data_IF_710326554640
#
_entry.id   IF_710326554640
#
_cell.length_a   1.000
_cell.length_b   1.000
_cell.length_c   1.000
_cell.angle_alpha   90.00
_cell.angle_beta   90.00
_cell.angle_gamma   90.00
#
_symmetry.space_group_name_H-M   'P 1'
#
loop_
_entity.id
_entity.type
_entity.pdbx_description
1 polymer ?
#
# COMPACT_ATOMS: atom_id res chain seq x y z
N UNK A 1 -19.15 -14.81 -1.44
CA UNK A 1 -18.05 -15.32 -0.83
C UNK A 1 -17.49 -14.34 -0.37
N UNK A 2 -17.07 -13.97 1.25
CA UNK A 2 -16.38 -13.05 1.90
C UNK A 2 -15.02 -13.14 1.39
N UNK A 3 -14.60 -11.78 1.14
CA UNK A 3 -13.21 -11.68 0.85
C UNK A 3 -11.87 -11.73 1.71
N UNK A 4 -11.65 -13.21 1.26
CA UNK A 4 -10.25 -12.93 2.36
C UNK A 4 -9.15 -12.40 1.69
N UNK A 5 -8.74 -11.62 2.96
CA UNK A 5 -7.56 -10.22 2.61
C UNK A 5 -6.13 -11.50 4.15
N UNK A 6 -5.32 -11.54 2.88
CA UNK A 6 -4.06 -12.21 3.42
C UNK A 6 -2.43 -11.52 3.93
N UNK A 7 -2.28 -11.37 4.71
CA UNK A 7 -0.60 -11.19 5.06
C UNK A 7 0.52 -11.97 4.00
N UNK A 8 1.77 -11.65 3.77
CA UNK A 8 2.74 -12.40 3.09
C UNK A 8 3.11 -13.77 4.12
N UNK A 9 2.87 -13.93 5.33
CA UNK A 9 2.29 -14.83 6.74
C UNK A 9 2.01 -15.72 5.78
N UNK A 10 0.42 -15.13 5.84
CA UNK A 10 -0.35 -16.63 5.54
C UNK A 10 -0.65 -17.14 4.13
N UNK A 11 0.34 -16.37 2.90
CA UNK A 11 0.83 -16.42 1.92
C UNK A 11 1.56 -18.15 1.98
N UNK A 12 2.48 -17.68 2.46
CA UNK A 12 4.04 -18.35 2.41
C UNK A 12 4.11 -19.51 3.36
N UNK A 13 3.54 -19.13 4.58
CA UNK A 13 3.72 -19.43 5.72
C UNK A 13 5.26 -18.88 6.72
N UNK A 14 6.03 -18.34 5.70
CA UNK A 14 7.14 -17.86 6.32
C UNK A 14 6.46 -16.04 6.77
N UNK A 15 7.69 -15.52 7.39
CA UNK A 15 7.53 -14.68 8.62
C UNK A 15 8.50 -13.24 7.68
N UNK A 16 9.54 -13.87 7.17
CA UNK A 16 10.54 -13.10 6.59
C UNK A 16 10.50 -11.66 5.71
N UNK A 17 9.39 -12.55 4.77
CA UNK A 17 9.37 -11.49 3.29
C UNK A 17 8.38 -10.47 4.42
N UNK A 18 7.20 -10.89 4.93
CA UNK A 18 6.01 -10.31 5.69
C UNK A 18 6.96 -9.25 6.63
N UNK A 19 8.08 -9.23 7.28
CA UNK A 19 8.56 -8.56 8.47
C UNK A 19 9.54 -7.16 7.73
N UNK A 20 10.07 -7.96 6.13
CA UNK A 20 10.51 -7.01 4.86
C UNK A 20 9.65 -5.64 4.81
N UNK A 21 8.54 -6.28 4.25
CA UNK A 21 7.79 -5.41 3.77
C UNK A 21 6.99 -4.45 4.49
N UNK A 22 6.58 -5.22 5.84
CA UNK A 22 5.67 -4.31 7.23
C UNK A 22 6.86 -3.05 7.47
N UNK A 23 8.35 -3.64 7.65
CA UNK A 23 9.42 -2.69 7.77
C UNK A 23 9.34 -1.48 6.39
N UNK A 24 9.67 -1.94 4.95
CA UNK A 24 9.23 -0.60 4.17
C UNK A 24 8.59 -0.19 4.02
N UNK A 25 6.94 -0.77 4.54
CA UNK A 25 5.67 0.00 4.61
C UNK A 25 5.61 1.32 5.31
N UNK A 26 6.17 0.80 6.63
CA UNK A 26 6.55 1.85 8.12
C UNK A 26 7.16 3.16 7.71
N UNK A 27 8.46 3.10 7.14
CA UNK A 27 9.03 4.03 6.72
C UNK A 27 8.80 4.78 5.42
N UNK A 28 7.49 4.74 4.59
CA UNK A 28 6.99 5.65 3.63
C UNK A 28 5.80 5.98 3.95
N UNK A 29 5.10 5.70 5.07
CA UNK A 29 3.90 5.68 5.53
C UNK A 29 4.20 7.55 5.65
N UNK A 30 4.74 8.06 6.88
CA UNK A 30 4.41 9.89 6.64
C UNK A 30 4.40 10.36 5.51
N UNK A 31 4.92 10.02 3.85
CA UNK A 31 4.74 10.73 2.88
C UNK A 31 3.34 11.14 2.77
N UNK A 32 2.54 9.73 3.15
CA UNK A 32 1.05 9.96 3.11
C UNK A 32 0.14 10.83 3.39
N UNK A 33 0.49 11.69 4.12
CA UNK A 33 -0.12 12.73 4.97
C UNK A 33 -0.23 13.89 4.31
N UNK A 34 0.80 13.85 2.74
CA UNK A 34 0.40 14.53 1.59
C UNK A 34 -0.24 14.52 0.84
N UNK A 35 -0.96 13.09 0.61
CA UNK A 35 -1.81 12.97 -0.48
C UNK A 35 -2.93 14.05 -0.55
N UNK A 36 -3.18 14.33 -1.55
CA UNK A 36 -4.45 15.55 -2.04
C UNK A 36 -5.38 15.25 -2.00
N UNK A 37 -5.20 13.74 -3.26
CA UNK A 37 -6.69 13.18 -4.00
C UNK A 37 -6.38 11.79 -4.15
N UNK A 38 -6.74 10.78 -3.11
CA UNK A 38 -6.91 9.37 -2.97
C UNK A 38 -7.32 8.71 -4.72
N UNK A 39 -8.33 9.32 -5.08
CA UNK A 39 -8.98 8.80 -6.17
C UNK A 39 -8.21 8.89 -7.29
N UNK A 40 -7.23 10.02 -7.70
CA UNK A 40 -6.02 10.41 -8.85
C UNK A 40 -4.90 9.80 -8.43
N UNK A 41 -4.88 9.44 -7.23
CA UNK A 41 -3.69 9.13 -7.14
C UNK A 41 -3.76 7.06 -7.10
N UNK A 42 -4.81 6.81 -6.93
CA UNK A 42 -5.55 5.20 -7.29
C UNK A 42 -5.33 4.87 -8.60
N UNK A 43 -6.40 6.46 -9.60
CA UNK A 43 -5.68 6.31 -11.00
C UNK A 43 -5.05 6.42 -11.30
N UNK A 44 -4.08 6.89 -11.10
CA UNK A 44 -2.29 7.20 -11.67
C UNK A 44 -1.25 6.23 -11.34
N UNK A 45 -1.55 5.06 -10.44
CA UNK A 45 -1.13 3.85 -10.46
C UNK A 45 -2.21 2.53 -10.86
N UNK A 46 -2.46 2.68 -12.05
CA UNK A 46 -3.88 2.18 -12.31
C UNK A 46 -4.56 0.99 -11.39
N UNK A 47 -4.93 1.66 -10.52
CA UNK A 47 -6.05 0.69 -8.59
C UNK A 47 -6.96 1.47 -9.33
N UNK A 48 -7.95 1.25 -8.11
CA UNK A 48 -9.43 1.79 -7.44
C UNK A 48 -9.07 1.90 -6.23
N UNK A 49 -9.78 3.10 -6.08
CA UNK A 49 -10.41 3.50 -4.58
C UNK A 49 -11.64 2.55 -3.95
N UNK A 50 -11.66 2.08 -2.51
CA UNK A 50 -12.22 0.75 -2.12
C UNK A 50 -13.32 1.96 -1.42
N UNK A 51 -14.40 2.39 -1.95
CA UNK A 51 -15.39 2.94 -1.51
C UNK A 51 -16.14 2.80 0.20
N UNK A 52 -15.75 1.68 0.31
CA UNK A 52 -16.81 0.88 1.55
C UNK A 52 -15.74 0.03 1.51
N UNK A 53 -14.71 0.17 2.78
CA UNK A 53 -12.94 -0.81 3.29
C UNK A 53 -13.94 -1.43 4.14
N UNK A 54 -13.93 -3.10 4.07
CA UNK A 54 -14.57 -4.07 5.13
C UNK A 54 -13.54 -3.88 6.20
N UNK A 55 -12.48 -2.99 6.10
CA UNK A 55 -11.45 -3.07 7.47
C UNK A 55 -11.33 -1.65 7.79
N UNK A 56 -11.14 -1.57 9.14
CA UNK A 56 -11.52 -0.03 9.44
C UNK A 56 -10.03 0.32 8.69
N UNK A 57 -10.06 1.84 8.33
CA UNK A 57 -8.94 2.63 7.65
C UNK A 57 -9.48 4.09 7.37
N UNK A 58 -8.94 4.78 6.93
CA UNK A 58 -9.34 6.46 6.43
C UNK A 58 -9.46 6.42 4.97
N UNK A 59 -8.76 5.28 4.27
CA UNK A 59 -8.65 5.12 3.16
C UNK A 59 -7.88 3.71 2.46
N UNK A 60 -9.00 3.21 1.19
CA UNK A 60 -8.12 2.23 1.06
C UNK A 60 -8.03 1.84 -0.78
N UNK A 61 -6.70 1.81 -0.99
CA UNK A 61 -6.57 1.92 -2.64
C UNK A 61 -6.30 0.02 -2.70
N UNK A 62 -6.72 -0.46 -3.79
CA UNK A 62 -6.90 -1.43 -4.49
C UNK A 62 -5.95 -1.64 -5.84
N UNK A 63 -5.21 -1.89 -5.90
CA UNK A 63 -4.68 -2.70 -7.24
C UNK A 63 -4.27 -4.18 -7.60
N UNK A 64 -4.72 -4.36 -9.12
CA UNK A 64 -4.29 -5.54 -9.59
C UNK A 64 -3.03 -5.70 -10.01
N UNK A 65 -2.33 -6.65 -9.58
CA UNK A 65 -0.90 -6.59 -10.44
C UNK A 65 -0.74 -7.45 -11.31
N UNK A 66 -1.46 -8.54 -12.07
CA UNK A 66 -2.02 -9.36 -12.64
C UNK A 66 -3.10 -9.82 -12.76
N UNK A 67 -4.45 -10.92 -13.73
CA UNK A 67 -5.33 -11.68 -12.95
C UNK A 67 -5.39 -12.74 -12.36
N UNK A 68 -6.46 -12.54 -10.95
CA UNK A 68 -5.97 -12.83 -9.80
C UNK A 68 -5.59 -12.71 -8.49
N UNK A 69 -4.58 -11.60 -9.05
CA UNK A 69 -3.77 -11.47 -7.76
C UNK A 69 -3.87 -9.91 -7.59
N UNK A 70 -4.21 -9.54 -6.38
CA UNK A 70 -5.14 -8.44 -5.74
C UNK A 70 -3.95 -7.82 -5.12
N UNK A 71 -3.27 -6.20 -4.92
CA UNK A 71 -3.13 -5.53 -3.17
C UNK A 71 -3.94 -5.17 -3.05
N UNK A 72 -4.13 -4.63 -1.17
CA UNK A 72 -4.64 -4.03 -1.12
C UNK A 72 -3.70 -2.89 -0.22
N UNK A 73 -3.46 -1.18 -0.10
CA UNK A 73 -3.51 -0.33 0.64
C UNK A 73 -3.59 0.38 1.50
N UNK A 74 -4.05 0.01 2.47
CA UNK A 74 -4.73 0.64 4.05
C UNK A 74 -3.76 1.50 3.79
N UNK A 75 -4.66 2.93 4.59
CA UNK A 75 -4.15 3.87 5.61
C UNK A 75 -4.81 4.46 6.38
N UNK A 76 -4.07 4.84 7.54
CA UNK A 76 -4.64 5.36 8.52
C UNK A 76 -3.32 6.89 9.05
N UNK A 77 -4.29 8.00 8.91
CA UNK A 77 -3.74 9.16 9.30
C UNK A 77 -3.37 9.19 10.73
N UNK A 78 -2.58 10.42 10.51
CA UNK A 78 -2.01 10.22 11.84
C UNK A 78 -3.04 11.30 13.40
N UNK A 79 -3.24 10.56 14.19
CA UNK A 79 -3.74 10.89 15.24
C UNK A 79 -3.04 11.58 16.52
N UNK A 80 -3.56 11.84 17.48
CA UNK A 80 -3.47 12.13 18.90
C UNK A 80 -2.41 11.09 19.71
N UNK A 81 -2.48 9.77 19.06
CA UNK A 81 -2.02 8.70 19.70
C UNK A 81 -1.58 7.91 19.16
N UNK A 82 -1.15 7.94 18.10
CA UNK A 82 -0.58 7.13 16.96
C UNK A 82 -0.15 7.76 15.41
N UNK A 83 1.07 7.05 15.02
CA UNK A 83 1.47 7.84 14.02
C UNK A 83 1.34 7.45 12.59
N UNK A 84 1.02 7.89 11.61
CA UNK A 84 0.50 7.55 10.35
C UNK A 84 0.96 6.17 9.70
N UNK A 85 0.11 5.22 9.26
CA UNK A 85 0.07 4.06 8.85
C UNK A 85 -0.05 3.17 8.55
N UNK A 86 0.16 2.50 7.19
CA UNK A 86 -0.26 2.01 5.77
C UNK A 86 -0.06 0.42 6.13
N UNK A 87 -0.60 -0.31 6.26
CA UNK A 87 -0.57 -1.78 5.78
C UNK A 87 -0.78 -2.05 4.10
N UNK A 88 -0.35 -3.42 3.96
CA UNK A 88 -0.33 -4.03 2.49
C UNK A 88 -0.97 -5.58 3.02
N UNK A 89 -2.17 -5.73 2.00
CA UNK A 89 -2.74 -6.60 2.33
C UNK A 89 -3.34 -7.57 1.19
N UNK A 90 -3.14 -9.12 0.57
CA UNK A 90 -3.24 -9.55 -0.83
C UNK A 90 -4.97 -10.06 -0.53
N UNK A 91 -4.89 -10.50 -2.25
CA UNK A 91 -6.54 -11.29 -2.23
C UNK A 91 -6.11 -11.55 -3.46
N UNK A 92 -7.15 -12.67 -3.82
CA UNK A 92 -6.92 -13.08 -5.06
C UNK A 92 -7.06 -14.40 -5.06
N UNK A 93 -7.40 -15.17 -6.23
CA UNK A 93 -7.25 -16.88 -6.32
C UNK A 93 -5.83 -17.20 -6.73
N UNK A 94 -4.98 -16.27 -7.56
CA UNK A 94 -3.80 -16.56 -7.52
C UNK A 94 -2.73 -16.41 -6.57
N UNK A 95 -2.76 -15.19 -5.85
CA UNK A 95 -2.13 -15.05 -5.16
C UNK A 95 -1.30 -15.85 -4.20
N UNK A 96 -1.79 -17.04 -3.56
CA UNK A 96 -0.70 -18.28 -2.92
C UNK A 96 -0.01 -18.93 -4.28
N UNK A 97 0.11 -18.33 -5.76
CA UNK A 97 0.95 -19.16 -6.32
C UNK A 97 2.03 -17.88 -6.84
N UNK A 98 2.57 -17.06 -6.13
CA UNK A 98 3.23 -16.00 -5.98
C UNK A 98 4.45 -16.74 -4.74
N UNK A 99 5.36 -16.22 -5.11
CA UNK A 99 6.74 -16.05 -3.58
C UNK A 99 6.52 -14.88 -3.23
N UNK A 100 7.01 -14.74 -1.37
CA UNK A 100 6.41 -13.27 -0.79
C UNK A 100 7.14 -12.28 -1.19
N UNK A 101 8.67 -12.66 -1.76
CA UNK A 101 9.43 -12.13 -2.06
C UNK A 101 9.17 -11.10 -3.62
N UNK A 102 8.24 -11.91 -4.73
CA UNK A 102 7.80 -11.22 -5.74
C UNK A 102 6.28 -10.29 -4.86
N UNK A 103 5.53 -10.40 -4.35
CA UNK A 103 4.40 -9.70 -3.94
C UNK A 103 5.45 -8.64 -3.26
N UNK A 104 5.93 -8.93 -2.00
CA UNK A 104 6.60 -7.91 -1.54
C UNK A 104 7.68 -6.57 -2.41
N UNK A 105 8.33 -7.24 -3.34
CA UNK A 105 8.82 -6.26 -4.44
C UNK A 105 8.06 -5.36 -5.10
N UNK A 106 6.34 -5.82 -5.70
CA UNK A 106 5.68 -5.13 -6.66
C UNK A 106 4.71 -4.15 -5.52
N UNK A 107 4.36 -4.62 -4.18
CA UNK A 107 3.85 -3.48 -3.54
C UNK A 107 4.47 -2.43 -2.88
N UNK A 108 6.21 -2.93 -2.99
CA UNK A 108 7.09 -1.26 -2.50
C UNK A 108 7.44 -0.78 -3.83
N UNK A 109 7.48 -1.30 -4.97
CA UNK A 109 7.24 -0.72 -6.36
C UNK A 109 5.98 0.53 -6.36
N UNK A 110 4.57 -0.56 -6.30
CA UNK A 110 3.68 0.20 -6.35
C UNK A 110 3.19 1.72 -4.61
N UNK A 111 4.53 1.41 -4.02
CA UNK A 111 4.51 2.38 -2.59
C UNK A 111 5.01 3.69 -3.23
N UNK A 112 5.98 3.47 -3.78
CA UNK A 112 7.25 3.87 -4.45
C UNK A 112 6.59 4.57 -5.40
N UNK A 113 5.70 4.35 -6.77
CA UNK A 113 4.94 4.80 -7.54
C UNK A 113 3.62 6.02 -6.83
N UNK A 114 3.42 5.57 -6.22
CA UNK A 114 2.28 6.40 -5.06
C UNK A 114 3.09 7.87 -4.65
N UNK A 115 4.19 7.34 -4.18
CA UNK A 115 5.13 8.47 -3.87
C UNK A 115 5.64 9.36 -4.76
N UNK A 116 5.51 8.86 -5.84
CA UNK A 116 6.10 9.64 -7.30
C UNK A 116 4.89 10.48 -7.60
N UNK A 117 3.62 10.36 -7.33
CA UNK A 117 2.52 11.19 -7.54
C UNK A 117 2.63 11.91 -6.70
N UNK A 118 2.73 12.12 -5.40
CA UNK A 118 2.19 13.01 -4.03
C UNK A 118 3.65 13.94 -4.54
N UNK A 119 4.78 14.02 -4.60
CA UNK A 119 5.86 14.55 -5.33
C UNK A 119 5.28 15.73 -6.38
N UNK A 120 4.96 14.44 -7.42
CA UNK A 120 4.28 15.41 -8.74
C UNK A 120 3.13 16.43 -7.37
N UNK A 121 2.39 16.44 -7.11
CA UNK A 121 1.21 16.76 -6.74
C UNK A 121 0.98 18.12 -5.50
N UNK A 122 2.21 18.07 -5.22
CA UNK A 122 2.82 18.96 -3.86
C UNK A 122 3.65 19.86 -4.14
N UNK A 123 3.81 20.88 -5.16
CA UNK A 123 4.88 21.81 -5.97
C UNK A 123 5.11 22.94 -4.69
N UNK A 124 6.51 23.05 -4.46
CA UNK A 124 7.04 23.92 -3.38
C UNK A 124 6.55 23.68 -1.62
N UNK A 125 6.03 22.25 -1.20
CA UNK A 125 6.20 21.74 -0.07
C UNK A 125 7.70 21.24 0.07
N UNK A 126 8.05 21.08 1.35
CA UNK A 126 8.92 19.80 2.08
C UNK A 126 8.50 18.77 2.27
N UNK A 127 8.65 18.38 1.38
CA UNK A 127 8.22 16.63 2.09
C UNK A 127 9.30 15.93 2.42
N UNK A 128 8.39 14.78 3.25
CA UNK A 128 10.00 13.90 4.61
C UNK A 128 10.95 13.36 3.22
N UNK A 129 12.42 13.59 3.61
CA UNK A 129 13.43 12.54 3.00
C UNK A 129 13.55 11.50 2.34
N UNK A 130 12.24 10.45 2.63
CA UNK A 130 12.03 9.05 2.03
C UNK A 130 11.63 9.62 0.66
N UNK A 131 10.78 10.74 0.17
CA UNK A 131 10.17 11.09 -1.23
C UNK A 131 11.47 11.30 -1.75
N UNK A 132 12.64 11.58 -1.67
CA UNK A 132 13.82 11.97 -2.56
C UNK A 132 14.39 10.48 -2.19
N UNK A 133 13.92 9.59 -2.21
CA UNK A 133 15.07 8.67 -2.36
C UNK A 133 14.13 7.25 -2.75
N UNK A 134 12.85 7.15 -3.04
CA UNK A 134 11.84 6.33 -3.76
C UNK A 134 12.00 6.71 -5.09
#
# INVERSE_FOLDING_TARGET
MDKEFLTLKEIEGVVVHDLYLKKEVARRSEAFEYLDDVEKMADYIGGERVASPSIRCDWMVKKMFYPGVEAYFLYNRKDEEFPPSMQVLFSGEKVRELQGDDLSVLAIATINHMIHYIRGSQPGKRLPEICNFV
#
